data_IF_720737716250
#
_entry.id   IF_720737716250
#
_cell.length_a   1.000
_cell.length_b   1.000
_cell.length_c   1.000
_cell.angle_alpha   90.00
_cell.angle_beta   90.00
_cell.angle_gamma   90.00
#
_symmetry.space_group_name_H-M   'P 1'
#
loop_
_entity.id
_entity.type
_entity.pdbx_description
1 polymer ?
#
# COMPACT_ATOMS: atom_id res chain seq x y z
N UNK A 1 14.71 57.86 39.77
CA UNK A 1 13.97 58.53 38.92
C UNK A 1 13.42 58.09 37.97
N UNK A 2 12.34 57.62 38.38
CA UNK A 2 10.35 57.19 38.21
C UNK A 2 10.28 57.97 36.87
N UNK A 3 9.58 57.29 35.94
CA UNK A 3 8.10 56.64 35.77
C UNK A 3 7.92 55.43 35.47
N UNK A 4 7.50 54.32 35.22
CA UNK A 4 5.68 53.74 35.35
C UNK A 4 4.56 54.27 35.40
N UNK A 5 3.88 53.57 34.46
CA UNK A 5 2.54 53.25 34.40
C UNK A 5 1.96 52.65 33.07
N UNK A 6 1.44 51.36 33.11
CA UNK A 6 0.15 50.87 33.10
C UNK A 6 -0.91 50.65 32.43
N UNK A 7 -1.39 49.59 32.08
CA UNK A 7 -2.57 48.88 31.83
C UNK A 7 -3.59 49.47 31.01
N UNK A 8 -3.85 48.20 30.14
CA UNK A 8 -5.28 48.67 29.91
C UNK A 8 -5.36 47.03 29.21
N UNK A 9 -6.11 46.04 30.29
CA UNK A 9 -6.87 44.71 29.96
C UNK A 9 -8.05 44.98 29.51
N UNK A 10 -8.43 44.21 28.58
CA UNK A 10 -10.15 44.28 28.30
C UNK A 10 -10.28 42.87 28.00
N UNK A 11 -10.97 42.38 28.99
CA UNK A 11 -12.05 41.37 29.10
C UNK A 11 -12.96 41.10 28.08
N UNK A 12 -13.28 40.23 27.41
CA UNK A 12 -14.59 40.30 26.87
C UNK A 12 -15.21 38.76 27.74
N UNK A 13 -15.81 38.83 28.39
CA UNK A 13 -16.63 37.52 29.14
C UNK A 13 -17.82 37.05 28.40
N UNK A 14 -18.39 36.20 28.15
CA UNK A 14 -19.77 35.57 28.00
C UNK A 14 -21.09 36.36 27.76
N UNK A 15 -21.83 35.35 26.80
CA UNK A 15 -23.01 34.68 27.76
C UNK A 15 -22.69 33.60 27.62
N UNK A 16 -22.66 32.50 28.32
CA UNK A 16 -23.42 31.55 28.79
C UNK A 16 -25.23 31.13 28.44
N UNK A 17 -25.53 30.63 27.44
CA UNK A 17 -27.02 29.99 26.84
C UNK A 17 -26.97 28.73 26.91
N UNK A 18 -27.52 27.93 28.15
CA UNK A 18 -28.20 26.97 28.11
C UNK A 18 -29.32 26.63 27.14
N UNK A 19 -28.84 25.20 26.85
CA UNK A 19 -30.47 24.85 26.63
C UNK A 19 -29.96 22.86 26.14
N UNK A 20 -30.22 22.14 27.11
CA UNK A 20 -30.54 20.64 26.63
C UNK A 20 -31.60 20.34 25.76
N UNK A 21 -31.25 19.47 25.16
CA UNK A 21 -32.36 18.66 24.43
C UNK A 21 -31.45 17.16 23.39
N UNK A 22 -31.75 16.37 24.73
CA UNK A 22 -31.92 14.84 23.81
C UNK A 22 -32.32 14.90 22.92
N UNK A 23 -32.56 14.03 21.93
CA UNK A 23 -33.84 13.48 21.02
C UNK A 23 -32.47 12.42 20.64
N UNK A 24 -32.69 11.22 21.56
CA UNK A 24 -33.75 10.14 21.51
C UNK A 24 -34.16 9.49 21.00
N UNK A 25 -33.30 8.19 20.09
CA UNK A 25 -34.20 7.45 19.61
C UNK A 25 -35.68 7.27 19.31
N UNK A 26 -36.26 6.71 18.51
CA UNK A 26 -37.29 6.44 17.69
C UNK A 26 -37.19 5.21 17.25
N UNK A 27 -37.26 4.27 18.15
CA UNK A 27 -38.02 2.82 18.15
C UNK A 27 -39.56 2.80 17.84
N UNK A 28 -40.03 2.79 16.83
CA UNK A 28 -41.24 3.00 16.39
C UNK A 28 -41.80 1.14 16.03
N UNK A 29 -41.82 0.55 17.36
CA UNK A 29 -42.46 -1.04 17.42
C UNK A 29 -44.11 -0.45 16.81
N UNK A 30 -44.42 -0.92 15.68
CA UNK A 30 -45.54 -1.49 14.71
C UNK A 30 -45.79 -3.00 15.36
N UNK A 31 -46.95 -3.40 16.75
CA UNK A 31 -47.59 -4.15 17.01
C UNK A 31 -48.87 -3.99 16.14
N UNK A 32 -48.72 -5.13 15.15
CA UNK A 32 -50.09 -5.08 14.65
C UNK A 32 -50.72 -7.03 14.42
N UNK A 33 -51.07 -7.40 15.18
CA UNK A 33 -51.71 -8.62 15.69
C UNK A 33 -52.44 -9.06 15.15
N UNK A 34 -52.75 -9.84 14.22
CA UNK A 34 -54.31 -10.54 13.77
C UNK A 34 -54.04 -12.02 13.70
N UNK A 35 -54.42 -13.05 14.51
CA UNK A 35 -54.14 -14.26 14.42
C UNK A 35 -55.96 -15.07 13.80
N UNK A 36 -55.31 -16.26 13.07
CA UNK A 36 -55.96 -16.97 12.66
C UNK A 36 -55.36 -18.13 12.19
N UNK A 37 -55.23 -19.47 13.28
CA UNK A 37 -55.18 -20.63 12.92
C UNK A 37 -55.78 -21.52 12.11
N UNK A 38 -55.70 -22.54 11.30
CA UNK A 38 -55.51 -24.05 11.55
C UNK A 38 -55.66 -24.58 9.94
N UNK A 39 -55.31 -25.70 9.92
CA UNK A 39 -54.04 -26.04 9.47
C UNK A 39 -53.89 -27.02 8.15
N UNK A 40 -53.00 -28.21 7.82
CA UNK A 40 -52.33 -28.48 6.39
C UNK A 40 -53.03 -29.11 5.52
N UNK A 41 -52.63 -29.21 4.36
CA UNK A 41 -52.80 -29.87 3.35
C UNK A 41 -51.45 -30.25 2.68
N UNK A 42 -51.11 -31.58 2.34
CA UNK A 42 -49.58 -32.31 1.66
C UNK A 42 -50.08 -32.26 0.26
N UNK A 43 -49.29 -31.58 -0.74
CA UNK A 43 -49.01 -32.28 -1.82
C UNK A 43 -47.61 -32.18 -2.44
N UNK A 44 -47.05 -33.01 -2.59
CA UNK A 44 -45.32 -33.32 -3.35
C UNK A 44 -45.41 -32.57 -4.86
N UNK A 45 -45.00 -31.36 -4.44
CA UNK A 45 -44.05 -31.24 -5.89
C UNK A 45 -42.75 -30.93 -5.79
N UNK A 46 -41.59 -32.16 -6.37
CA UNK A 46 -40.03 -31.59 -6.13
C UNK A 46 -39.62 -30.33 -6.78
N UNK A 47 -38.74 -29.88 -5.58
CA UNK A 47 -38.24 -28.29 -6.67
C UNK A 47 -37.19 -28.94 -7.13
N UNK A 48 -37.13 -29.12 -8.99
CA UNK A 48 -35.66 -29.31 -9.60
C UNK A 48 -34.95 -28.59 -9.12
N UNK A 49 -33.68 -29.31 -8.29
CA UNK A 49 -32.46 -28.82 -8.48
C UNK A 49 -31.69 -29.03 -9.41
N UNK A 50 -32.02 -27.60 -9.72
CA UNK A 50 -30.90 -27.37 -11.44
C UNK A 50 -29.48 -27.18 -10.28
N UNK A 51 -28.82 -28.03 -11.08
CA UNK A 51 -27.37 -28.02 -10.69
C UNK A 51 -26.91 -26.43 -11.51
N UNK A 52 -27.25 -25.53 -10.75
CA UNK A 52 -26.34 -24.07 -10.85
C UNK A 52 -24.74 -24.41 -10.96
N UNK A 53 -24.05 -25.18 -12.20
CA UNK A 53 -22.99 -25.43 -12.28
C UNK A 53 -22.69 -23.62 -12.41
N UNK A 54 -22.10 -23.11 -11.51
CA UNK A 54 -21.36 -22.10 -11.66
C UNK A 54 -20.04 -22.35 -12.57
N UNK A 55 -20.22 -21.99 -13.47
CA UNK A 55 -19.19 -21.95 -14.75
C UNK A 55 -18.43 -20.63 -14.29
N UNK A 56 -17.50 -21.30 -12.83
CA UNK A 56 -16.57 -20.14 -13.35
C UNK A 56 -15.99 -20.19 -14.59
N UNK A 57 -16.31 -18.78 -15.11
CA UNK A 57 -15.85 -18.08 -15.69
C UNK A 57 -14.12 -18.13 -15.98
N UNK A 58 -13.52 -18.83 -16.50
CA UNK A 58 -11.78 -19.04 -16.56
C UNK A 58 -11.81 -17.80 -17.20
N UNK A 59 -11.79 -16.33 -16.87
CA UNK A 59 -11.26 -15.33 -16.74
C UNK A 59 -9.76 -15.41 -17.52
N UNK A 60 -9.19 -15.40 -18.73
CA UNK A 60 -7.95 -15.45 -19.63
C UNK A 60 -7.21 -14.45 -18.08
N UNK A 61 -5.76 -15.54 -17.49
CA UNK A 61 -4.57 -14.49 -16.75
C UNK A 61 -4.46 -13.33 -17.19
N UNK A 62 -4.81 -13.14 -18.77
CA UNK A 62 -4.36 -11.72 -19.17
C UNK A 62 -5.21 -10.68 -18.96
N UNK A 63 -6.46 -11.14 -18.48
CA UNK A 63 -7.83 -10.16 -18.36
C UNK A 63 -8.41 -9.76 -16.67
N UNK A 64 -7.03 -10.69 -16.09
CA UNK A 64 -7.68 -10.58 -14.40
C UNK A 64 -6.43 -9.43 -14.15
N UNK A 65 -6.59 -9.05 -12.77
CA UNK A 65 -5.25 -8.68 -11.75
C UNK A 65 -4.28 -9.33 -11.84
N UNK A 66 -3.34 -9.03 -11.44
CA UNK A 66 -2.22 -9.54 -11.11
C UNK A 66 -2.29 -10.58 -10.23
N UNK A 67 -2.96 -9.34 -9.34
CA UNK A 67 -3.11 -9.86 -7.85
C UNK A 67 -4.03 -11.57 -7.38
N UNK A 68 -5.08 -11.29 -8.79
CA UNK A 68 -5.95 -12.69 -8.81
C UNK A 68 -5.29 -13.57 -9.49
N UNK A 69 -4.44 -13.54 -10.59
CA UNK A 69 -3.60 -14.41 -11.11
C UNK A 69 -2.58 -15.07 -10.17
N UNK A 70 -2.20 -14.35 -9.51
CA UNK A 70 -1.29 -14.94 -7.97
C UNK A 70 -2.23 -15.92 -7.23
N UNK A 71 -3.51 -15.03 -6.73
CA UNK A 71 -4.10 -15.58 -5.79
C UNK A 71 -4.98 -17.59 -6.61
N UNK A 72 -4.71 -17.64 -7.52
CA UNK A 72 -5.42 -18.13 -8.31
C UNK A 72 -4.56 -19.48 -8.48
N UNK A 73 -2.83 -19.06 -9.07
CA UNK A 73 -1.73 -19.84 -8.84
C UNK A 73 -1.37 -20.52 -7.17
N UNK A 74 -1.66 -19.85 -6.38
CA UNK A 74 -1.20 -20.16 -5.33
C UNK A 74 -2.17 -21.05 -4.59
N UNK A 75 -3.36 -20.78 -5.13
CA UNK A 75 -4.22 -22.06 -4.60
C UNK A 75 -4.01 -23.47 -5.84
N UNK A 76 -3.76 -23.29 -6.59
CA UNK A 76 -3.44 -24.70 -7.62
C UNK A 76 -2.10 -25.29 -7.44
N UNK A 77 -1.25 -24.12 -6.74
CA UNK A 77 0.07 -24.80 -7.10
C UNK A 77 0.78 -24.12 -5.84
N UNK A 78 0.96 -24.06 -4.25
CA UNK A 78 1.17 -23.96 -3.14
C UNK A 78 2.41 -24.05 -2.76
N UNK A 79 2.49 -24.80 -2.95
CA UNK A 79 4.34 -25.45 -3.01
C UNK A 79 5.39 -25.77 -3.69
N UNK A 80 5.27 -25.03 -4.93
CA UNK A 80 5.77 -24.86 -6.23
C UNK A 80 7.10 -23.36 -5.57
N UNK A 81 8.04 -23.66 -5.70
CA UNK A 81 9.10 -23.06 -5.35
C UNK A 81 9.00 -22.42 -6.68
N UNK A 82 9.28 -20.80 -6.54
CA UNK A 82 9.38 -20.19 -7.76
C UNK A 82 10.89 -18.82 -7.72
N UNK A 83 10.94 -18.39 -6.73
CA UNK A 83 12.28 -17.44 -6.34
C UNK A 83 12.99 -17.71 -4.94
N UNK A 84 14.42 -17.41 -5.75
CA UNK A 84 15.07 -17.36 -4.55
C UNK A 84 15.90 -15.88 -4.55
N UNK A 85 15.60 -15.52 -3.81
CA UNK A 85 16.76 -14.25 -3.51
C UNK A 85 18.26 -14.75 -2.61
N UNK A 86 19.30 -14.39 -2.91
CA UNK A 86 20.58 -14.76 -2.23
C UNK A 86 20.65 -13.34 -1.44
N UNK A 87 20.02 -12.33 -1.76
CA UNK A 87 19.56 -11.12 -0.44
C UNK A 87 18.87 -11.82 0.28
N UNK A 88 19.74 -11.64 2.12
CA UNK A 88 18.98 -12.28 2.75
C UNK A 88 18.48 -14.09 2.87
N UNK A 89 19.26 -14.45 1.54
CA UNK A 89 18.88 -15.70 1.33
C UNK A 89 17.57 -16.31 1.97
N UNK A 90 16.43 -15.80 1.03
CA UNK A 90 15.07 -16.31 1.02
C UNK A 90 14.67 -16.78 -0.11
N UNK A 91 14.01 -18.07 0.47
CA UNK A 91 13.02 -18.40 -0.66
C UNK A 91 11.82 -18.70 -0.84
N UNK A 92 11.25 -18.31 -1.59
CA UNK A 92 9.70 -18.47 -1.48
C UNK A 92 8.83 -19.37 -2.67
N UNK A 93 7.68 -19.59 -2.08
CA UNK A 93 6.74 -20.29 -2.99
C UNK A 93 5.97 -19.63 -3.67
N UNK A 94 5.02 -19.86 -4.43
CA UNK A 94 3.91 -19.14 -4.64
C UNK A 94 2.98 -18.74 -3.42
N UNK A 95 2.45 -19.89 -2.53
CA UNK A 95 1.81 -19.57 -0.99
C UNK A 95 2.38 -18.19 -0.42
N UNK A 96 4.15 -18.28 -0.17
CA UNK A 96 4.59 -17.51 0.75
C UNK A 96 4.58 -15.95 -0.43
N UNK A 97 4.56 -15.77 -1.58
CA UNK A 97 4.37 -14.49 -1.86
C UNK A 97 2.84 -14.00 -1.72
N UNK A 98 2.34 -15.13 -2.62
CA UNK A 98 0.63 -14.76 -2.07
C UNK A 98 0.24 -14.21 -0.46
N UNK A 99 0.59 -15.28 0.52
CA UNK A 99 0.75 -14.48 1.48
C UNK A 99 1.20 -13.04 2.10
N UNK A 100 2.41 -12.92 1.45
CA UNK A 100 3.45 -11.72 2.20
C UNK A 100 2.46 -10.30 1.07
N UNK A 101 2.00 -11.01 0.09
CA UNK A 101 1.41 -9.72 -0.58
C UNK A 101 -0.22 -9.36 0.02
N UNK A 102 -0.63 -10.16 -0.16
CA UNK A 102 -1.93 -10.05 0.68
C UNK A 102 -2.05 -9.12 1.94
N UNK A 103 -1.22 -10.01 2.71
CA UNK A 103 -0.86 -9.11 4.37
C UNK A 103 -0.50 -7.77 4.16
N UNK A 104 0.56 -7.51 3.68
CA UNK A 104 0.88 -6.15 3.36
C UNK A 104 -0.22 -5.36 2.77
N UNK A 105 -1.02 -5.44 1.17
CA UNK A 105 -2.33 -4.81 0.73
C UNK A 105 -2.93 -4.99 1.93
N UNK A 106 -3.49 -5.96 3.28
CA UNK A 106 -4.12 -5.76 4.37
C UNK A 106 -3.90 -4.47 5.37
N UNK A 107 -2.25 -4.50 5.24
CA UNK A 107 -2.05 -3.33 6.29
C UNK A 107 -2.09 -2.01 5.65
N UNK A 108 -2.17 -1.95 4.41
CA UNK A 108 -2.05 -0.43 4.14
C UNK A 108 -3.73 -0.06 3.87
N UNK A 109 -4.57 -0.88 3.20
CA UNK A 109 -6.02 -0.74 3.39
C UNK A 109 -6.18 -0.26 4.88
N UNK A 110 -6.41 -1.29 5.91
CA UNK A 110 -6.39 -0.77 7.08
C UNK A 110 -5.53 0.51 7.61
N UNK A 111 -4.47 1.07 7.38
CA UNK A 111 -3.81 2.06 7.40
C UNK A 111 -4.91 3.27 7.02
N UNK A 112 -5.59 2.97 5.98
CA UNK A 112 -6.76 4.03 5.62
C UNK A 112 -6.25 4.34 3.98
N UNK A 113 -5.63 3.56 3.49
CA UNK A 113 -5.01 3.80 2.13
C UNK A 113 -6.57 3.48 1.32
N UNK A 114 -6.75 4.05 0.57
CA UNK A 114 -7.48 3.97 -0.67
C UNK A 114 -7.13 3.18 -2.13
N UNK A 115 -8.09 2.44 -2.64
CA UNK A 115 -7.51 1.81 -4.20
C UNK A 115 -7.71 3.57 -5.22
N UNK A 116 -6.26 3.70 -6.59
CA UNK A 116 -5.97 4.85 -6.72
C UNK A 116 -4.76 5.22 -5.57
N UNK A 117 -4.71 5.89 -4.53
CA UNK A 117 -3.46 5.45 -3.67
C UNK A 117 -2.11 5.79 -4.56
N UNK A 118 -1.13 6.55 -4.39
CA UNK A 118 -0.01 6.45 -4.94
C UNK A 118 1.28 5.92 -3.91
N UNK A 119 1.73 5.32 -4.77
CA UNK A 119 3.00 4.65 -3.43
C UNK A 119 4.08 4.84 -4.48
N UNK A 120 4.79 5.79 -4.16
CA UNK A 120 6.92 5.52 -4.71
C UNK A 120 7.63 4.25 -3.82
N UNK A 121 8.18 3.80 -4.59
CA UNK A 121 9.21 2.80 -4.48
C UNK A 121 10.58 3.50 -4.58
N UNK A 122 11.85 3.37 -3.52
CA UNK A 122 12.75 3.49 -3.58
C UNK A 122 13.79 2.31 -3.34
N UNK A 123 12.97 1.35 -3.72
CA UNK A 123 13.97 0.23 -3.39
C UNK A 123 14.67 -0.75 -4.38
N UNK A 124 15.56 -1.31 -4.19
CA UNK A 124 16.00 -2.31 -5.56
C UNK A 124 15.59 -3.11 -6.13
N UNK A 125 15.03 -3.67 -6.93
CA UNK A 125 14.53 -4.60 -8.13
C UNK A 125 14.48 -5.61 -7.35
N UNK A 126 16.36 -6.26 -7.22
CA UNK A 126 16.18 -7.19 -6.31
C UNK A 126 15.84 -8.11 -5.46
N UNK A 127 15.29 -6.55 -4.45
CA UNK A 127 14.87 -6.85 -2.84
C UNK A 127 13.63 -7.43 -2.76
N UNK A 128 13.33 -8.53 -2.12
CA UNK A 128 11.84 -9.46 -2.19
C UNK A 128 10.75 -8.75 -1.95
N UNK A 129 11.42 -8.09 -0.81
CA UNK A 129 9.82 -6.16 -0.47
C UNK A 129 9.41 -6.01 -1.40
N UNK A 130 10.47 -5.33 -2.44
CA UNK A 130 9.85 -4.81 -3.95
C UNK A 130 8.71 -6.05 -4.36
N UNK A 131 8.88 -6.85 -4.47
CA UNK A 131 8.04 -7.89 -5.30
C UNK A 131 7.04 -8.25 -4.95
N UNK A 132 6.95 -8.07 -3.39
CA UNK A 132 5.99 -8.52 -3.01
C UNK A 132 5.03 -7.05 -2.49
N UNK A 133 5.39 -5.59 -2.71
CA UNK A 133 4.89 -4.54 -3.22
C UNK A 133 3.81 -4.49 -4.07
N UNK A 134 4.63 -4.86 -5.55
CA UNK A 134 3.75 -5.13 -6.97
C UNK A 134 2.89 -5.85 -7.17
N UNK A 135 3.04 -6.89 -5.81
CA UNK A 135 1.77 -7.61 -6.02
C UNK A 135 0.83 -7.11 -5.06
N UNK A 136 1.38 -6.39 -3.74
CA UNK A 136 -0.12 -5.81 -3.23
C UNK A 136 -0.74 -4.64 -3.66
N UNK A 137 0.32 -3.61 -4.52
CA UNK A 137 -0.61 -2.76 -5.08
C UNK A 137 -1.34 -3.47 -6.17
N UNK A 138 -0.42 -4.45 -6.74
CA UNK A 138 -2.07 -4.65 -7.79
C UNK A 138 -3.25 -5.78 -7.07
N UNK A 139 -3.35 -5.87 -5.89
CA UNK A 139 -4.17 -6.83 -4.93
C UNK A 139 -5.18 -5.86 -4.52
N UNK A 140 -4.63 -4.72 -4.27
CA UNK A 140 -5.36 -3.15 -3.23
C UNK A 140 -5.45 -2.18 -4.53
N UNK A 141 -5.55 -2.10 -5.78
CA UNK A 141 -5.27 -1.19 -6.75
C UNK A 141 -4.72 0.11 -6.56
N UNK A 142 -3.76 -0.07 -5.87
CA UNK A 142 -2.65 0.67 -5.50
C UNK A 142 -1.49 1.68 -6.98
N UNK A 143 -1.59 2.84 -7.02
CA UNK A 143 -0.58 3.19 -7.99
C UNK A 143 1.14 3.16 -7.55
N UNK A 144 2.18 2.21 -8.33
CA UNK A 144 3.29 2.35 -8.22
C UNK A 144 3.94 2.55 -9.13
N UNK A 145 4.75 3.86 -8.63
CA UNK A 145 5.82 4.76 -9.43
C UNK A 145 6.99 3.65 -8.54
N UNK A 146 8.30 3.74 -9.41
CA UNK A 146 9.66 3.03 -9.15
C UNK A 146 10.55 4.18 -9.47
N UNK A 147 11.52 4.26 -8.59
CA UNK A 147 12.74 5.22 -8.93
C UNK A 147 13.77 4.26 -8.44
N UNK A 148 14.92 4.10 -9.18
CA UNK A 148 15.62 3.48 -9.01
C UNK A 148 16.72 3.77 -8.11
N UNK A 149 17.37 3.53 -6.81
CA UNK A 149 18.41 3.83 -5.84
C UNK A 149 19.99 3.75 -6.08
N UNK A 150 20.01 3.18 -7.26
CA UNK A 150 21.26 3.46 -7.64
C UNK A 150 22.28 3.44 -7.16
N UNK A 151 22.93 2.64 -6.20
CA UNK A 151 24.07 2.94 -5.26
C UNK A 151 25.06 3.57 -5.44
N UNK A 152 25.97 3.39 -6.48
CA UNK A 152 27.07 3.92 -6.93
C UNK A 152 26.79 5.79 -7.00
N UNK A 153 25.58 5.65 -7.90
CA UNK A 153 25.44 7.60 -7.86
C UNK A 153 24.89 7.91 -6.66
N UNK A 154 24.80 6.94 -5.47
CA UNK A 154 24.26 7.67 -4.17
C UNK A 154 25.26 7.71 -3.64
N UNK A 155 26.48 7.05 -3.97
CA UNK A 155 27.55 7.27 -3.41
C UNK A 155 28.99 8.16 -3.99
N UNK A 156 28.44 8.83 -4.97
CA UNK A 156 29.52 9.30 -5.48
C UNK A 156 28.93 11.04 -5.68
N UNK A 157 27.69 11.32 -5.97
CA UNK A 157 26.66 12.45 -5.37
C UNK A 157 25.40 12.12 -4.76
N UNK A 158 25.39 12.66 -3.45
CA UNK A 158 24.38 12.23 -2.87
C UNK A 158 23.65 13.60 -2.86
N UNK A 159 23.72 14.42 -3.22
CA UNK A 159 23.12 15.44 -3.54
C UNK A 159 21.75 15.20 -4.96
N UNK A 160 22.78 14.95 -5.66
CA UNK A 160 21.59 13.95 -6.83
C UNK A 160 20.67 13.40 -7.02
N UNK A 161 21.20 12.23 -5.89
CA UNK A 161 19.98 11.00 -5.34
C UNK A 161 19.03 12.13 -4.43
N UNK A 162 19.29 12.49 -3.71
CA UNK A 162 18.10 13.63 -2.81
C UNK A 162 17.37 14.48 -3.87
N UNK A 163 17.86 15.09 -5.11
CA UNK A 163 16.85 15.89 -5.61
C UNK A 163 16.65 14.59 -6.67
N UNK A 164 16.76 13.68 -7.02
CA UNK A 164 16.33 12.62 -7.73
C UNK A 164 14.95 12.39 -6.55
N UNK A 165 14.69 11.94 -5.75
CA UNK A 165 14.02 11.53 -4.65
C UNK A 165 13.00 12.77 -4.64
N UNK A 166 13.15 14.46 -3.87
CA UNK A 166 12.97 15.61 -4.09
C UNK A 166 11.79 15.44 -5.43
N UNK A 167 12.60 15.26 -6.57
CA UNK A 167 11.24 15.35 -7.70
C UNK A 167 10.49 14.54 -7.88
N UNK A 168 11.24 13.18 -7.64
CA UNK A 168 9.94 12.07 -7.66
C UNK A 168 8.78 11.85 -6.94
N UNK A 169 9.11 12.76 -5.67
CA UNK A 169 8.00 13.22 -4.35
C UNK A 169 6.65 14.76 -5.32
N UNK A 170 7.64 15.23 -5.74
CA UNK A 170 6.74 16.45 -6.09
C UNK A 170 5.72 15.94 -7.39
N UNK A 171 6.49 15.13 -8.52
CA UNK A 171 5.97 14.87 -9.19
C UNK A 171 4.53 13.75 -9.32
N UNK A 172 5.35 13.24 -8.27
CA UNK A 172 3.78 11.75 -8.81
C UNK A 172 2.71 11.77 -7.37
N UNK A 173 3.18 12.73 -6.09
CA UNK A 173 2.26 13.24 -4.79
C UNK A 173 2.10 12.01 -4.35
N UNK A 174 2.56 10.79 -3.95
CA UNK A 174 3.02 9.95 -3.61
C UNK A 174 2.82 10.13 -1.95
N UNK A 175 1.36 9.22 -1.44
CA UNK A 175 0.90 8.57 -0.50
C UNK A 175 1.90 8.23 0.60
N UNK A 176 2.79 7.01 0.15
CA UNK A 176 3.27 6.43 0.77
C UNK A 176 5.05 6.12 -0.16
N UNK A 177 5.84 6.19 0.67
CA UNK A 177 7.22 6.17 0.21
C UNK A 177 7.84 5.22 1.06
N UNK A 178 8.49 4.19 -0.23
CA UNK A 178 8.95 3.16 0.73
C UNK A 178 10.49 2.76 0.09
N UNK A 179 11.60 3.08 1.12
CA UNK A 179 13.25 3.26 1.03
C UNK A 179 13.70 2.03 1.67
N UNK A 180 15.09 1.50 1.43
CA UNK A 180 15.79 0.92 1.81
C UNK A 180 16.50 1.38 2.65
N UNK A 181 16.70 0.66 4.09
CA UNK A 181 18.05 1.34 5.24
C UNK A 181 19.36 1.56 4.81
N UNK A 182 19.91 0.91 4.18
CA UNK A 182 21.46 1.10 3.81
C UNK A 182 21.58 0.06 2.41
N UNK A 183 22.37 0.29 1.73
CA UNK A 183 22.55 0.03 0.14
C UNK A 183 24.13 0.01 0.12
N UNK A 184 25.20 -0.71 -0.20
CA UNK A 184 26.42 -0.61 -0.63
C UNK A 184 26.71 0.83 0.07
N UNK A 185 27.45 0.22 1.35
CA UNK A 185 27.61 1.60 2.39
C UNK A 185 27.14 3.00 2.20
N UNK A 186 25.89 3.23 1.63
CA UNK A 186 25.25 4.32 1.94
C UNK A 186 23.89 4.15 2.63
N UNK A 187 23.70 5.44 3.61
CA UNK A 187 22.64 4.86 4.19
C UNK A 187 21.50 5.83 3.64
N UNK A 188 20.33 5.32 3.11
CA UNK A 188 19.47 5.59 2.32
C UNK A 188 18.45 6.57 3.39
N UNK A 189 18.22 6.34 4.86
CA UNK A 189 17.29 7.16 5.91
C UNK A 189 17.88 8.49 6.00
N UNK A 190 19.43 8.72 6.34
CA UNK A 190 19.81 9.69 6.13
C UNK A 190 19.94 10.48 4.76
N UNK A 191 19.63 9.94 3.21
CA UNK A 191 19.20 10.85 2.22
C UNK A 191 17.85 11.03 2.62
N UNK A 192 16.65 10.42 3.23
CA UNK A 192 15.29 10.67 2.82
C UNK A 192 15.25 11.88 3.82
N UNK A 193 15.65 11.78 5.03
CA UNK A 193 15.86 12.50 6.41
C UNK A 193 16.43 14.08 5.62
N UNK A 194 17.21 14.18 4.66
CA UNK A 194 18.27 15.58 3.62
C UNK A 194 17.02 16.09 3.06
N UNK A 195 15.99 15.30 2.60
CA UNK A 195 14.74 15.74 1.80
C UNK A 195 13.87 16.26 2.81
N UNK A 196 13.04 15.38 3.29
CA UNK A 196 12.13 15.45 4.34
C UNK A 196 12.66 15.60 5.36
N UNK A 197 13.31 16.59 5.98
CA UNK A 197 13.60 16.94 7.51
C UNK A 197 12.63 16.25 8.57
N UNK A 198 10.90 16.75 8.27
CA UNK A 198 10.00 16.76 9.51
C UNK A 198 10.37 14.98 10.08
N UNK A 199 10.80 13.61 9.71
CA UNK A 199 11.02 12.86 9.62
C UNK A 199 11.89 12.99 10.92
N UNK A 200 12.59 13.73 11.45
CA UNK A 200 13.18 14.01 12.32
C UNK A 200 12.53 14.39 14.07
N UNK A 201 11.87 15.30 13.43
CA UNK A 201 10.73 16.48 14.28
C UNK A 201 9.72 15.37 14.85
N UNK A 202 9.29 14.59 14.02
CA UNK A 202 8.05 13.34 14.11
C UNK A 202 7.99 12.38 15.14
N UNK A 203 7.42 12.70 15.58
CA UNK A 203 6.98 11.49 17.43
C UNK A 203 5.67 10.34 17.38
N UNK A 204 5.65 9.32 16.89
CA UNK A 204 4.41 8.63 16.78
C UNK A 204 3.84 8.14 17.99
N UNK A 205 4.84 8.58 19.42
CA UNK A 205 4.16 8.42 20.56
C UNK A 205 2.69 9.35 21.16
N UNK A 206 3.16 10.87 20.33
CA UNK A 206 2.10 11.65 20.13
C UNK A 206 0.57 11.13 20.15
N UNK A 207 0.70 10.25 18.90
CA UNK A 207 -1.04 9.95 18.29
C UNK A 207 -0.88 10.57 17.04
N UNK A 208 -0.14 11.38 16.44
CA UNK A 208 -0.51 12.25 15.78
C UNK A 208 -0.37 11.68 14.04
N UNK A 209 -0.88 11.65 13.04
CA UNK A 209 -0.30 11.49 11.59
C UNK A 209 0.76 12.31 11.66
N UNK A 210 1.71 11.38 10.47
CA UNK A 210 2.63 12.30 9.95
C UNK A 210 1.98 13.24 8.97
N UNK A 211 2.74 14.40 9.18
CA UNK A 211 2.75 15.54 8.00
C UNK A 211 3.59 16.04 7.26
N UNK A 212 3.86 17.18 6.57
CA UNK A 212 5.37 17.17 6.05
C UNK A 212 4.44 18.44 4.88
N UNK A 213 4.47 20.01 5.21
CA UNK A 213 4.39 20.81 4.90
C UNK A 213 4.79 20.38 2.92
N UNK A 214 5.93 20.78 2.89
CA UNK A 214 6.33 20.26 1.36
C UNK A 214 5.39 19.17 0.75
N UNK A 215 5.27 17.95 1.32
CA UNK A 215 4.54 17.13 0.43
C UNK A 215 3.18 16.73 1.25
N UNK A 216 2.24 17.63 1.08
CA UNK A 216 1.33 17.43 2.21
C UNK A 216 0.25 15.97 1.95
N UNK A 217 0.60 15.24 0.49
CA UNK A 217 0.17 14.19 0.15
C UNK A 217 0.78 13.28 0.80
N UNK A 218 2.08 13.33 1.64
CA UNK A 218 2.49 12.24 1.87
C UNK A 218 2.39 11.64 3.28
N UNK A 219 1.83 11.02 3.57
CA UNK A 219 0.70 9.74 5.00
C UNK A 219 2.21 9.16 5.85
N UNK A 220 2.76 8.56 4.54
CA UNK A 220 3.62 7.44 5.22
C UNK A 220 4.92 7.30 4.57
N UNK A 221 5.84 7.67 5.26
CA UNK A 221 7.47 7.48 5.00
C UNK A 221 7.37 5.76 5.90
N UNK A 222 8.25 4.89 4.53
CA UNK A 222 8.50 3.71 5.32
C UNK A 222 10.09 3.19 4.73
N UNK A 223 10.35 2.52 5.82
CA UNK A 223 12.06 1.35 5.38
C UNK A 223 11.61 0.16 5.97
N UNK A 224 12.71 -0.55 4.89
CA UNK A 224 12.69 -1.85 4.90
C UNK A 224 14.02 -2.32 5.65
N UNK A 225 14.53 -1.23 6.81
CA UNK A 225 14.93 -1.97 7.89
C UNK A 225 14.76 -2.93 9.33
N UNK A 226 15.56 -3.13 9.54
CA UNK A 226 15.33 -3.90 10.57
C UNK A 226 15.22 -3.42 12.15
N UNK A 227 16.11 -2.44 12.27
CA UNK A 227 16.10 -1.32 13.39
C UNK A 227 15.32 -0.50 13.45
N UNK A 228 14.12 -0.27 14.73
CA UNK A 228 13.12 1.47 14.87
C UNK A 228 14.05 2.27 15.60
N UNK A 229 15.33 2.03 16.26
CA UNK A 229 15.85 2.76 16.60
C UNK A 229 16.22 3.64 15.67
N UNK A 230 16.70 5.01 16.10
CA UNK A 230 16.96 6.01 15.22
C UNK A 230 16.26 6.47 14.00
N UNK A 231 14.98 5.90 13.78
CA UNK A 231 14.15 5.98 12.58
C UNK A 231 12.48 6.45 13.42
N UNK A 232 12.44 7.72 14.46
CA UNK A 232 10.92 7.75 14.94
C UNK A 232 10.23 8.56 13.87
N UNK A 233 10.62 8.89 13.13
CA UNK A 233 9.21 9.10 12.25
C UNK A 233 9.21 8.57 11.11
N UNK A 234 10.05 7.62 11.26
CA UNK A 234 9.25 6.05 9.79
C UNK A 234 8.81 4.86 10.55
N UNK A 235 8.15 4.31 9.65
CA UNK A 235 7.05 2.85 9.85
C UNK A 235 8.22 1.82 9.33
N UNK A 236 8.82 0.81 10.02
CA UNK A 236 8.91 -0.09 9.26
C UNK A 236 7.73 -1.21 8.92
N UNK A 237 8.15 -1.64 7.27
CA UNK A 237 7.37 -1.89 6.48
C UNK A 237 7.30 -3.33 7.17
N UNK A 238 7.78 -3.74 7.91
CA UNK A 238 7.23 -5.11 8.49
C UNK A 238 5.80 -4.58 9.42
N UNK A 239 5.44 -3.46 10.03
CA UNK A 239 4.44 -3.35 10.73
C UNK A 239 2.95 -3.26 9.62
N UNK A 240 3.33 -2.92 8.27
CA UNK A 240 2.18 -2.87 7.63
C UNK A 240 1.63 -4.64 6.87
N UNK A 241 2.35 -5.60 7.47
CA UNK A 241 2.30 -7.02 7.19
C UNK A 241 1.13 -7.08 8.05
N UNK A 242 -0.22 -7.35 7.72
CA UNK A 242 -0.83 -7.81 8.49
C UNK A 242 -1.52 -9.11 7.89
N UNK A 243 -1.55 -10.28 8.38
CA UNK A 243 -1.93 -11.87 7.96
C UNK A 243 -3.54 -11.78 8.30
N UNK A 244 -4.40 -11.20 7.67
CA UNK A 244 -5.65 -10.97 7.81
C UNK A 244 -6.64 -12.54 7.39
N UNK A 245 -6.36 -11.97 5.80
CA UNK A 245 -6.59 -12.79 5.39
C UNK A 245 -8.24 -12.48 4.28
N UNK A 246 -8.30 -11.18 4.86
CA UNK A 246 -9.80 -10.03 4.95
C UNK A 246 -9.79 -9.58 4.04
N UNK A 247 -8.98 -9.35 3.21
CA UNK A 247 -8.95 -8.29 2.33
C UNK A 247 -9.95 -7.64 1.07
N UNK A 248 -10.50 -9.02 0.22
CA UNK A 248 -12.53 -8.43 -0.04
C UNK A 248 -13.06 -7.55 0.41
N UNK A 249 -13.26 -8.27 2.36
CA UNK A 249 -14.06 -7.31 2.86
C UNK A 249 -13.33 -5.27 3.34
N UNK A 250 -11.97 -5.74 3.87
CA UNK A 250 -11.48 -4.61 3.34
C UNK A 250 -11.51 -3.48 2.30
N UNK A 251 -11.49 -3.34 0.94
CA UNK A 251 -11.96 -3.30 -0.10
C UNK A 251 -13.16 -3.07 -0.39
N UNK A 252 -14.49 -3.70 -0.14
CA UNK A 252 -15.62 -3.51 -0.12
C UNK A 252 -15.76 -2.18 1.05
N UNK A 253 -15.28 -2.09 1.79
CA UNK A 253 -15.25 -1.60 2.96
C UNK A 253 -14.74 -0.33 2.31
N UNK A 254 -14.18 0.22 1.58
CA UNK A 254 -13.37 1.50 0.56
C UNK A 254 -14.27 1.63 -0.53
N UNK A 255 -15.83 0.75 -0.38
CA UNK A 255 -16.01 1.58 -1.48
C UNK A 255 -16.03 0.88 -3.26
N UNK A 256 -14.78 -0.11 -3.39
CA UNK A 256 -14.32 -0.03 -4.31
C UNK A 256 -14.93 -1.20 -5.58
N UNK A 257 -15.03 -1.05 -6.44
CA UNK A 257 -15.31 -1.62 -7.66
C UNK A 257 -14.53 -3.02 -7.49
N UNK A 258 -14.92 -4.61 -8.45
CA UNK A 258 -13.94 -5.70 -8.30
C UNK A 258 -12.72 -4.86 -9.10
N UNK A 259 -11.98 -4.91 -8.76
CA UNK A 259 -10.66 -4.91 -9.24
C UNK A 259 -10.45 -5.55 -10.71
N UNK A 260 -9.89 -5.52 -11.94
CA UNK A 260 -10.22 -6.11 -12.89
C UNK A 260 -8.60 -5.58 -13.58
N UNK A 261 -8.05 -6.40 -14.77
CA UNK A 261 -6.98 -6.25 -15.83
C UNK A 261 -6.60 -4.43 -15.91
N UNK A 262 -7.65 -3.86 -16.26
CA UNK A 262 -7.90 -2.65 -16.60
C UNK A 262 -7.50 -1.29 -15.09
N UNK A 263 -7.02 -1.91 -13.78
CA UNK A 263 -6.73 -1.02 -12.75
C UNK A 263 -5.72 -0.61 -13.34
N UNK A 264 -5.30 0.82 -12.80
CA UNK A 264 -4.04 1.11 -13.23
C UNK A 264 -3.19 0.73 -11.97
N UNK A 265 -1.80 0.37 -12.44
CA UNK A 265 -1.19 -0.24 -11.44
C UNK A 265 0.42 0.29 -11.68
N UNK A 266 1.13 0.69 -12.49
CA UNK A 266 2.44 1.36 -12.64
C UNK A 266 2.52 2.68 -13.22
N UNK A 267 3.08 3.61 -12.79
CA UNK A 267 3.40 4.97 -13.08
C UNK A 267 4.76 4.70 -13.56
N UNK A 268 5.06 5.21 -14.79
CA UNK A 268 6.67 5.31 -15.39
C UNK A 268 7.13 6.78 -14.82
N UNK A 269 8.13 6.87 -14.67
CA UNK A 269 9.39 8.18 -14.02
C UNK A 269 9.94 8.34 -15.06
N UNK A 270 9.67 9.60 -16.18
CA UNK A 270 10.78 9.92 -17.12
C UNK A 270 11.99 10.53 -16.42
N UNK A 271 13.22 9.84 -16.42
CA UNK A 271 14.60 10.20 -15.94
C UNK A 271 15.26 10.68 -16.91
N UNK A 272 15.89 12.00 -16.93
CA UNK A 272 16.67 12.72 -17.46
C UNK A 272 18.32 12.26 -17.53
N UNK A 273 18.95 12.55 -18.41
CA UNK A 273 20.24 12.10 -18.17
C UNK A 273 21.50 12.17 -17.17
N UNK A 274 20.44 12.82 -16.31
CA UNK A 274 21.23 12.99 -14.85
C UNK A 274 20.67 11.90 -14.00
N UNK A 275 20.19 11.31 -14.33
CA UNK A 275 19.06 10.36 -13.30
C UNK A 275 17.47 10.93 -12.79
N UNK A 276 17.58 11.86 -12.81
CA UNK A 276 16.69 13.01 -12.14
C UNK A 276 15.59 12.91 -12.62
N UNK A 277 14.14 12.78 -12.20
CA UNK A 277 12.78 12.38 -12.53
C UNK A 277 12.39 13.84 -13.28
N UNK A 278 12.29 13.52 -14.65
CA UNK A 278 11.78 15.32 -15.18
C UNK A 278 9.98 15.16 -15.20
N UNK A 279 9.61 14.44 -15.84
CA UNK A 279 7.85 13.98 -15.60
C UNK A 279 7.53 13.03 -15.37
N UNK A 280 5.85 12.73 -15.08
CA UNK A 280 5.30 11.64 -15.01
C UNK A 280 4.75 10.76 -15.96
N UNK A 281 5.17 9.80 -16.81
CA UNK A 281 4.84 9.13 -17.70
C UNK A 281 3.42 8.95 -17.78
N UNK A 282 3.62 7.54 -18.54
CA UNK A 282 2.04 6.74 -18.81
C UNK A 282 1.93 6.14 -17.57
N UNK A 283 0.36 6.21 -17.38
CA UNK A 283 -0.13 5.13 -16.02
C UNK A 283 -0.87 4.01 -16.60
N UNK A 284 0.50 2.89 -16.45
CA UNK A 284 0.03 1.72 -17.47
C UNK A 284 -1.10 0.42 -16.21
N UNK A 285 -2.30 0.22 -17.23
CA UNK A 285 -2.90 -0.93 -16.68
C UNK A 285 -2.07 -2.06 -16.05
N UNK A 286 -2.97 -3.27 -15.35
CA UNK A 286 -2.43 -4.65 -14.88
C UNK A 286 -2.24 -5.16 -16.39
N UNK A 287 -3.33 -5.54 -17.34
CA UNK A 287 -3.11 -5.85 -18.83
C UNK A 287 -1.80 -5.29 -18.81
N UNK A 288 -1.16 -3.93 -19.26
CA UNK A 288 -0.51 -3.37 -20.24
C UNK A 288 1.43 -3.48 -19.29
N UNK A 289 1.30 -3.68 -17.85
CA UNK A 289 2.48 -4.16 -17.48
C UNK A 289 2.74 -5.75 -17.62
N UNK A 290 1.62 -6.68 -17.91
CA UNK A 290 1.47 -7.91 -18.45
C UNK A 290 1.98 -8.32 -19.47
N UNK A 291 1.65 -7.44 -20.43
CA UNK A 291 1.71 -7.32 -22.17
C UNK A 291 3.08 -7.02 -22.06
N UNK A 292 3.64 -5.94 -21.66
CA UNK A 292 5.11 -4.83 -21.95
C UNK A 292 5.92 -5.76 -21.24
N UNK A 293 5.81 -6.87 -20.59
CA UNK A 293 6.83 -7.72 -19.84
C UNK A 293 8.01 -6.93 -19.04
N UNK A 294 7.48 -5.63 -18.24
CA UNK A 294 8.25 -4.51 -17.84
C UNK A 294 8.94 -4.77 -16.54
N UNK A 295 8.28 -5.57 -15.98
CA UNK A 295 8.91 -6.26 -14.33
C UNK A 295 9.57 -8.26 -14.94
N UNK A 296 10.18 -8.20 -15.20
CA UNK A 296 10.95 -9.74 -15.83
C UNK A 296 10.65 -10.59 -14.69
N UNK A 297 10.78 -10.41 -13.33
CA UNK A 297 10.75 -11.24 -12.10
C UNK A 297 9.16 -11.41 -11.63
N UNK A 298 8.56 -10.60 -12.11
CA UNK A 298 7.24 -10.45 -11.66
C UNK A 298 6.10 -11.32 -12.50
N UNK A 299 7.09 -11.03 -13.84
CA UNK A 299 6.32 -12.02 -15.19
C UNK A 299 6.65 -13.76 -14.41
N UNK A 300 8.11 -13.64 -14.22
CA UNK A 300 8.71 -15.44 -14.49
C UNK A 300 7.35 -15.53 -13.12
N UNK A 301 7.28 -15.10 -12.53
CA UNK A 301 6.44 -15.64 -11.03
C UNK A 301 5.22 -15.78 -11.40
N UNK A 302 4.32 -14.86 -12.28
CA UNK A 302 2.72 -15.46 -13.18
C UNK A 302 3.24 -16.82 -13.90
N UNK A 303 4.39 -16.81 -14.62
CA UNK A 303 4.90 -18.03 -15.20
C UNK A 303 4.69 -19.19 -14.94
N UNK A 304 5.39 -19.24 -13.60
CA UNK A 304 5.50 -20.10 -12.79
C UNK A 304 6.84 -20.63 -12.90
N UNK A 305 7.87 -19.71 -13.38
CA UNK A 305 9.61 -19.86 -13.95
C UNK A 305 10.05 -19.84 -12.72
N UNK A 306 11.30 -20.64 -11.96
CA UNK A 306 11.90 -20.77 -11.26
C UNK A 306 13.26 -19.44 -11.59
N UNK A 307 13.65 -18.66 -11.24
CA UNK A 307 14.54 -17.86 -11.13
C UNK A 307 15.39 -17.42 -9.41
N UNK A 308 16.90 -17.47 -9.76
CA UNK A 308 17.45 -17.20 -8.71
C UNK A 308 17.85 -15.63 -9.30
N UNK A 309 17.74 -14.68 -8.29
CA UNK A 309 17.90 -13.25 -8.25
C UNK A 309 19.30 -12.97 -7.75
N UNK A 310 20.58 -12.15 -7.77
CA UNK A 310 21.69 -12.54 -7.71
C UNK A 310 21.95 -11.44 -6.55
N UNK A 311 22.13 -11.44 -5.22
CA UNK A 311 22.40 -10.49 -4.06
C UNK A 311 23.27 -9.58 -4.22
N UNK A 312 23.00 -8.21 -4.86
CA UNK A 312 24.30 -7.31 -4.54
C UNK A 312 24.15 -6.36 -3.34
N UNK A 313 24.77 -7.09 -2.31
CA UNK A 313 24.57 -6.56 -0.93
C UNK A 313 26.12 -7.48 -0.39
N UNK A 314 26.58 -7.01 0.62
CA UNK A 314 27.55 -6.98 1.76
C UNK A 314 27.31 -8.42 1.60
N UNK A 315 27.95 -9.45 1.34
CA UNK A 315 28.68 -11.24 1.67
C UNK A 315 29.24 -10.89 3.09
N UNK A 316 28.47 -11.21 4.44
CA UNK A 316 29.15 -11.60 5.71
C UNK A 316 29.96 -12.38 5.45
#
# INVERSE_FOLDING_TARGET
MAAAASVFLRRLALPAASKSSQQQLRLTSNVGFWSSLVPPSSSHSSPNIGVSTLRGSSRGMATMSAGDALAQLASAHPHQEIIRYEHKNVKWTLKHVNYYSDALACGLVDAGLQPGDVMLSWLPMHFAEQHILQFACSKAGFILYHLDPNPERAKSNPEAAKAALAKALELTKANVLFTQEAGNDVNYVNLTTGVIPEIRIFDFAEGMPFFTPRYPHLRFPVHTGYSIVDKEGMFAYKHFLLPSNNLDSLLRGTGCKALDGKTPLFGELVLGKDGIPVETGKVLTNEDVFEAKLWPEFNSILSREYKEIPGVGVVF
#
